data_IF_620794786260
#
_entry.id   IF_620794786260
#
_cell.length_a   1.000
_cell.length_b   1.000
_cell.length_c   1.000
_cell.angle_alpha   90.00
_cell.angle_beta   90.00
_cell.angle_gamma   90.00
#
_symmetry.space_group_name_H-M   'P 1'
#
loop_
_entity.id
_entity.type
_entity.pdbx_description
1 polymer ?
#
# COMPACT_ATOMS: atom_id res chain seq x y z
N UNK A 1 -10.51 -9.18 6.78
CA UNK A 1 -11.78 -8.99 6.36
C UNK A 1 -11.53 -8.61 4.81
N UNK A 2 -12.30 -9.51 4.01
CA UNK A 2 -12.47 -9.41 2.42
C UNK A 2 -13.83 -8.32 2.32
N UNK A 3 -13.42 -7.40 1.28
CA UNK A 3 -14.52 -6.30 1.02
C UNK A 3 -14.47 -5.73 -0.35
N UNK A 4 -15.42 -5.94 -0.82
CA UNK A 4 -15.88 -5.90 -2.45
C UNK A 4 -15.40 -3.82 -2.55
N UNK A 5 -15.03 -3.73 -3.67
CA UNK A 5 -14.49 -2.42 -4.35
C UNK A 5 -15.21 -1.37 -3.83
N UNK A 6 -17.10 -1.22 -4.09
CA UNK A 6 -17.70 -0.35 -3.61
C UNK A 6 -18.32 -0.05 -2.34
N UNK A 7 -17.47 -0.75 -1.51
CA UNK A 7 -17.27 -1.23 0.22
C UNK A 7 -16.18 -0.55 0.75
N UNK A 8 -15.08 0.06 -0.30
CA UNK A 8 -13.96 0.37 0.29
C UNK A 8 -14.16 1.66 1.00
N UNK A 9 -15.31 2.64 0.27
CA UNK A 9 -15.32 4.55 0.43
C UNK A 9 -16.09 4.49 1.88
N UNK A 10 -17.17 3.02 2.03
CA UNK A 10 -17.50 3.19 3.59
C UNK A 10 -16.96 3.23 4.80
N UNK A 11 -15.66 1.70 4.24
CA UNK A 11 -14.71 1.54 4.65
C UNK A 11 -14.19 2.58 5.68
N UNK A 12 -13.42 3.11 4.58
CA UNK A 12 -12.40 4.31 4.91
C UNK A 12 -12.93 5.00 5.75
N UNK A 13 -14.28 5.62 5.85
CA UNK A 13 -14.63 6.40 6.49
C UNK A 13 -14.99 6.35 8.30
N UNK A 14 -14.98 4.81 8.30
CA UNK A 14 -15.03 4.14 10.03
C UNK A 14 -13.37 4.03 10.63
N UNK A 15 -12.59 4.52 9.19
CA UNK A 15 -11.57 4.45 9.90
C UNK A 15 -10.14 4.40 8.70
N UNK A 16 -9.28 4.27 8.86
CA UNK A 16 -8.02 3.78 8.38
C UNK A 16 -7.42 2.35 8.85
N UNK A 17 -6.85 1.54 8.19
CA UNK A 17 -6.05 0.44 8.46
C UNK A 17 -4.47 0.70 8.19
N UNK A 18 -4.09 -0.11 9.10
CA UNK A 18 -2.64 -0.62 9.20
C UNK A 18 -2.19 -0.85 7.75
N UNK A 19 -3.50 -1.57 7.22
CA UNK A 19 -2.64 -2.71 5.76
C UNK A 19 -3.89 -3.10 5.49
N UNK A 20 -3.60 -2.69 3.83
CA UNK A 20 -4.63 -3.24 2.31
C UNK A 20 -3.38 -3.61 1.65
N UNK A 21 -4.58 -5.01 1.65
CA UNK A 21 -3.59 -5.69 0.13
C UNK A 21 -5.02 -5.50 -0.86
N UNK A 22 -4.47 -4.74 -1.96
CA UNK A 22 -5.30 -5.21 -3.39
C UNK A 22 -5.07 -5.92 -4.16
N UNK A 23 -5.96 -7.16 -4.62
CA UNK A 23 -5.92 -7.91 -5.87
C UNK A 23 -7.03 -7.65 -6.61
N UNK A 24 -7.17 -8.43 -7.89
CA UNK A 24 -8.20 -8.61 -8.36
C UNK A 24 -7.53 -8.24 -10.24
N UNK A 25 -8.08 -8.43 -11.37
CA UNK A 25 -8.22 -8.53 -12.75
C UNK A 25 -7.89 -7.57 -13.41
N UNK A 26 -8.38 -6.62 -12.90
CA UNK A 26 -9.13 -5.03 -13.71
C UNK A 26 -8.25 -4.18 -12.57
N UNK A 27 -7.57 -3.62 -13.63
CA UNK A 27 -6.05 -2.60 -13.26
C UNK A 27 -6.61 -1.22 -12.49
N UNK A 28 -7.99 -0.96 -13.44
CA UNK A 28 -8.57 0.46 -13.00
C UNK A 28 -9.01 0.62 -11.34
N UNK A 29 -9.90 -0.28 -11.38
CA UNK A 29 -10.21 -0.88 -9.78
C UNK A 29 -9.35 -0.79 -8.72
N UNK A 30 -8.58 -1.61 -8.98
CA UNK A 30 -6.78 -1.85 -7.95
C UNK A 30 -6.64 -0.39 -8.13
N UNK A 31 -6.21 0.44 -9.02
CA UNK A 31 -5.97 2.05 -9.26
C UNK A 31 -6.52 2.86 -7.99
N UNK A 32 -7.91 2.74 -8.21
CA UNK A 32 -8.63 3.53 -7.65
C UNK A 32 -9.01 3.46 -6.34
N UNK A 33 -9.24 2.00 -6.07
CA UNK A 33 -9.11 1.67 -4.61
C UNK A 33 -7.82 2.27 -3.98
N UNK A 34 -6.39 1.65 -4.55
CA UNK A 34 -5.08 2.67 -3.96
C UNK A 34 -5.30 4.08 -3.85
N UNK A 35 -5.79 4.56 -4.80
CA UNK A 35 -6.17 6.03 -4.71
C UNK A 35 -6.80 6.62 -3.73
N UNK A 36 -8.28 5.58 -3.31
CA UNK A 36 -8.82 6.12 -2.21
C UNK A 36 -8.14 5.93 -0.88
N UNK A 37 -7.31 4.84 -0.56
CA UNK A 37 -6.71 4.71 0.41
C UNK A 37 -5.68 5.71 0.53
N UNK A 38 -5.07 5.72 -0.39
CA UNK A 38 -3.81 7.06 -0.17
C UNK A 38 -5.02 8.46 0.03
N UNK A 39 -6.10 8.80 -0.68
CA UNK A 39 -6.61 10.24 0.18
C UNK A 39 -7.28 9.73 0.89
N UNK A 40 -7.05 8.85 1.91
CA UNK A 40 -7.87 8.70 3.06
C UNK A 40 -6.54 8.53 4.66
N UNK A 41 -5.25 8.31 3.62
CA UNK A 41 -4.10 8.36 4.60
C UNK A 41 -3.59 9.46 4.84
N UNK A 42 -3.76 10.67 3.65
CA UNK A 42 -3.01 11.73 3.54
C UNK A 42 -4.04 12.75 4.63
N UNK A 43 -5.24 12.55 4.50
CA UNK A 43 -5.93 13.56 5.90
C UNK A 43 -5.95 13.00 7.12
N UNK A 44 -5.35 11.91 7.35
CA UNK A 44 -4.78 11.30 8.63
C UNK A 44 -3.22 11.80 8.69
N UNK A 45 -2.58 12.48 8.02
CA UNK A 45 -1.19 13.29 8.51
C UNK A 45 -0.35 12.07 7.72
N UNK A 46 -0.59 11.19 7.12
CA UNK A 46 0.32 10.34 5.47
C UNK A 46 0.96 11.47 4.52
N UNK A 47 1.65 12.09 5.00
CA UNK A 47 2.73 13.38 3.61
C UNK A 47 3.40 11.92 3.10
N UNK A 48 4.44 11.22 3.69
CA UNK A 48 5.47 10.48 2.80
C UNK A 48 4.91 9.43 2.27
N UNK A 49 5.32 9.00 0.50
CA UNK A 49 4.83 7.96 0.03
C UNK A 49 6.09 7.39 -0.70
N UNK A 50 6.24 5.97 -0.24
CA UNK A 50 7.33 5.11 -0.61
C UNK A 50 6.81 4.15 -1.59
N UNK A 51 6.85 4.03 -2.70
CA UNK A 51 6.48 3.00 -4.14
C UNK A 51 7.17 2.04 -4.55
N UNK A 52 7.05 1.09 -4.41
CA UNK A 52 7.96 -0.19 -5.04
C UNK A 52 7.37 -1.04 -5.78
N UNK A 53 7.78 -1.43 -6.85
CA UNK A 53 7.26 -2.34 -8.00
C UNK A 53 8.03 -3.16 -7.52
N UNK A 54 7.66 -4.54 -7.44
CA UNK A 54 8.59 -6.08 -7.67
C UNK A 54 8.62 -6.08 -9.06
N UNK A 55 10.24 -6.12 -9.73
CA UNK A 55 10.19 -6.89 -10.82
C UNK A 55 11.22 -7.95 -11.16
N UNK A 56 10.63 -8.69 -11.74
CA UNK A 56 11.64 -10.13 -11.40
C UNK A 56 12.08 -10.57 -10.30
N UNK A 57 12.67 -11.71 -10.29
CA UNK A 57 12.50 -12.00 -8.90
C UNK A 57 14.12 -11.73 -8.11
N UNK A 58 14.73 -10.93 -7.94
CA UNK A 58 15.71 -9.82 -7.83
C UNK A 58 15.30 -8.51 -7.04
N UNK A 59 14.06 -8.44 -7.47
CA UNK A 59 13.80 -7.16 -6.13
C UNK A 59 14.44 -7.68 -4.98
N UNK A 60 14.95 -5.97 -4.54
CA UNK A 60 15.57 -5.50 -3.49
C UNK A 60 14.38 -5.33 -2.33
N UNK A 61 14.04 -6.29 -1.47
CA UNK A 61 13.44 -6.46 -0.17
C UNK A 61 13.70 -5.53 1.08
N UNK A 62 15.19 -5.65 0.89
CA UNK A 62 15.72 -4.66 2.12
C UNK A 62 15.46 -3.22 1.78
N UNK A 63 14.81 -2.43 0.68
CA UNK A 63 14.95 -1.21 0.62
C UNK A 63 13.07 -0.74 1.07
N UNK A 64 12.01 -1.39 0.68
CA UNK A 64 10.94 -1.82 1.73
C UNK A 64 10.60 -1.97 3.19
N UNK A 65 12.16 -2.90 3.42
CA UNK A 65 12.16 -2.63 4.91
C UNK A 65 12.66 -1.61 5.45
N UNK A 66 13.26 -0.89 5.00
CA UNK A 66 14.65 0.05 5.50
C UNK A 66 13.18 1.28 5.70
N UNK A 67 12.01 1.34 4.18
CA UNK A 67 11.01 2.36 4.56
C UNK A 67 10.47 1.77 5.44
N UNK A 68 9.55 1.03 5.81
CA UNK A 68 9.15 0.33 7.00
C UNK A 68 9.52 0.48 8.00
N UNK A 69 10.70 0.15 8.38
CA UNK A 69 11.55 0.30 9.19
C UNK A 69 12.45 1.75 9.92
N UNK A 70 11.85 2.85 9.21
CA UNK A 70 12.85 4.66 9.56
C UNK A 70 11.69 4.85 10.44
N UNK A 71 11.56 4.19 11.84
CA UNK A 71 11.19 4.84 13.32
C UNK A 71 11.94 5.95 14.15
N UNK A 72 11.98 7.44 12.61
CA UNK A 72 12.32 8.63 13.47
C UNK A 72 11.57 9.03 14.10
N UNK A 73 11.84 9.05 15.56
CA UNK A 73 11.29 9.69 16.38
C UNK A 73 10.19 11.14 16.09
N UNK A 74 11.23 11.56 15.12
CA UNK A 74 10.11 12.96 14.08
C UNK A 74 9.37 12.30 12.78
N UNK A 75 9.59 10.91 12.49
CA UNK A 75 9.08 10.44 11.34
C UNK A 75 7.69 10.97 11.09
N UNK A 76 7.58 11.88 9.89
CA UNK A 76 5.85 12.06 9.62
C UNK A 76 5.75 10.17 9.15
N UNK A 77 4.18 10.89 9.53
CA UNK A 77 3.14 9.04 8.92
C UNK A 77 4.01 8.80 7.43
N UNK A 78 4.27 7.57 7.15
CA UNK A 78 4.48 7.43 5.31
C UNK A 78 3.67 6.38 5.17
N UNK A 79 3.21 6.18 3.39
CA UNK A 79 2.63 4.84 3.13
C UNK A 79 3.97 4.19 2.36
N UNK A 80 3.94 2.90 2.86
CA UNK A 80 4.97 1.96 2.23
C UNK A 80 3.92 1.62 1.77
N UNK A 81 4.13 1.37 -0.04
CA UNK A 81 3.18 0.67 -1.30
C UNK A 81 4.53 -0.24 -2.39
N UNK A 82 3.29 -1.61 -2.41
CA UNK A 82 4.33 -2.90 -2.76
C UNK A 82 3.02 -2.62 -4.07
N UNK A 83 3.69 -2.53 -5.16
CA UNK A 83 3.38 -3.87 -6.39
C UNK A 83 3.45 -4.50 -6.76
N UNK A 84 2.94 -5.45 -7.17
CA UNK A 84 3.61 -7.18 -7.51
C UNK A 84 2.38 -7.21 -9.03
N UNK A 85 3.08 -6.57 -9.88
CA UNK A 85 2.44 -7.16 -10.95
C UNK A 85 1.82 -8.37 -11.75
N UNK A 86 3.25 -9.30 -11.12
CA UNK A 86 3.28 -10.57 -11.60
C UNK A 86 2.07 -11.54 -10.73
N UNK A 87 1.84 -10.74 -9.70
CA UNK A 87 1.20 -11.61 -8.31
C UNK A 87 2.20 -12.56 -7.61
N UNK A 88 3.33 -12.39 -7.77
CA UNK A 88 5.10 -13.60 -7.42
C UNK A 88 5.70 -12.77 -6.40
N UNK A 89 5.72 -12.54 -5.38
CA UNK A 89 6.36 -11.93 -5.21
C UNK A 89 8.36 -12.19 -4.71
N UNK A 90 8.51 -13.31 -5.23
CA UNK A 90 9.29 -14.27 -5.25
C UNK A 90 9.47 -15.12 -3.65
N UNK A 91 10.89 -15.16 -3.61
CA UNK A 91 11.52 -16.03 -2.59
C UNK A 91 11.35 -15.24 -1.88
N UNK A 92 11.46 -14.01 -1.68
CA UNK A 92 12.25 -13.29 -0.22
C UNK A 92 10.79 -12.00 0.40
N UNK A 93 9.63 -12.25 -0.22
CA UNK A 93 8.30 -11.89 0.03
C UNK A 93 7.40 -12.13 0.06
#
# INVERSE_FOLDING_TARGET
MQLAAAQLAGHLQQGLRPLYTLHGDEPLLAQEAADAIRTAARTQGYTERSSYTVAGAHFDWSAVLAAGGSLSLFADKQIVEIRIPSGKPGKDG
#
